data_IF_603352361647
#
_entry.id   IF_603352361647
#
_cell.length_a   1.000
_cell.length_b   1.000
_cell.length_c   1.000
_cell.angle_alpha   90.00
_cell.angle_beta   90.00
_cell.angle_gamma   90.00
#
_symmetry.space_group_name_H-M   'P 1'
#
loop_
_entity.id
_entity.type
_entity.pdbx_description
1 polymer ?
#
# COMPACT_ATOMS: atom_id res chain seq x y z
N UNK A 1 -0.68 17.48 -7.47
CA UNK A 1 0.80 16.44 -6.93
C UNK A 1 1.39 15.78 -8.11
N UNK A 2 2.55 16.32 -9.24
CA UNK A 2 3.66 15.72 -9.72
C UNK A 2 4.30 16.75 -9.97
N UNK A 3 5.62 16.22 -9.00
CA UNK A 3 6.59 16.91 -8.68
C UNK A 3 7.63 16.49 -9.73
N UNK A 4 7.65 15.05 -9.94
CA UNK A 4 8.52 14.15 -10.97
C UNK A 4 8.18 13.99 -11.86
N UNK A 5 7.09 14.13 -12.49
CA UNK A 5 6.51 14.52 -13.92
C UNK A 5 7.79 15.33 -14.96
N UNK A 6 8.50 16.15 -14.43
CA UNK A 6 9.46 16.59 -15.29
C UNK A 6 10.42 16.09 -14.70
N UNK A 7 11.18 15.15 -14.33
CA UNK A 7 12.16 14.16 -14.05
C UNK A 7 12.34 13.17 -14.47
N UNK A 8 12.68 12.95 -16.18
CA UNK A 8 12.89 11.67 -16.79
C UNK A 8 13.57 10.44 -16.45
N UNK A 9 14.81 10.72 -15.47
CA UNK A 9 15.62 10.15 -15.02
C UNK A 9 15.04 9.24 -13.79
N UNK A 10 14.44 10.06 -13.33
CA UNK A 10 14.01 9.38 -11.32
C UNK A 10 12.79 8.11 -12.39
N UNK A 11 11.95 8.75 -13.16
CA UNK A 11 10.99 7.92 -13.58
C UNK A 11 11.63 6.91 -14.56
N UNK A 12 12.66 6.38 -15.12
CA UNK A 12 13.38 5.73 -15.75
C UNK A 12 13.87 4.78 -14.34
N UNK A 13 14.43 5.43 -13.42
CA UNK A 13 15.33 4.36 -12.23
C UNK A 13 13.59 3.15 -11.66
N UNK A 14 13.03 4.58 -11.14
CA UNK A 14 11.62 3.96 -10.76
C UNK A 14 11.41 2.88 -11.01
N UNK A 15 11.14 2.60 -12.93
CA UNK A 15 10.44 1.30 -13.46
C UNK A 15 11.67 0.49 -13.74
N UNK A 16 13.05 1.12 -13.57
CA UNK A 16 13.62 -0.42 -13.23
C UNK A 16 13.76 -1.02 -12.22
N UNK A 17 13.08 -0.47 -11.16
CA UNK A 17 13.44 -0.61 -9.70
C UNK A 17 11.93 -1.85 -9.82
N UNK A 18 11.02 -1.41 -10.24
CA UNK A 18 9.73 -1.41 -10.16
C UNK A 18 9.51 -3.05 -10.86
N UNK A 19 10.88 -3.28 -12.06
CA UNK A 19 10.92 -4.89 -12.89
C UNK A 19 11.77 -5.23 -12.08
N UNK A 20 12.82 -4.99 -11.24
CA UNK A 20 13.09 -5.64 -10.21
C UNK A 20 12.37 -6.48 -9.28
N UNK A 21 11.25 -5.93 -8.82
CA UNK A 21 10.90 -5.89 -7.83
C UNK A 21 9.39 -6.50 -8.20
N UNK A 22 9.27 -6.66 -9.56
CA UNK A 22 8.39 -8.02 -10.12
C UNK A 22 8.94 -9.07 -10.30
N UNK A 23 10.12 -8.99 -10.00
CA UNK A 23 10.43 -10.41 -9.96
C UNK A 23 11.28 -10.87 -8.56
N UNK A 24 11.15 -10.31 -7.56
CA UNK A 24 10.47 -10.52 -6.30
C UNK A 24 9.63 -11.35 -5.53
N UNK A 25 10.30 -12.66 -5.17
CA UNK A 25 9.78 -13.92 -5.06
C UNK A 25 8.44 -13.30 -4.12
N UNK A 26 8.48 -12.18 -2.87
CA UNK A 26 7.14 -12.34 -2.37
C UNK A 26 5.94 -11.20 -2.80
N UNK A 27 6.25 -10.34 -4.33
CA UNK A 27 5.76 -9.70 -5.28
C UNK A 27 5.21 -11.27 -6.01
N UNK A 28 5.65 -12.29 -6.33
CA UNK A 28 5.05 -12.85 -7.63
C UNK A 28 3.93 -13.86 -6.99
N UNK A 29 4.57 -14.33 -5.16
CA UNK A 29 3.55 -15.24 -4.58
C UNK A 29 2.23 -14.14 -4.49
N UNK A 30 2.56 -12.55 -4.36
CA UNK A 30 1.14 -11.80 -4.06
C UNK A 30 0.54 -12.20 -5.30
N UNK A 31 0.92 -11.89 -6.71
CA UNK A 31 0.14 -11.98 -7.69
C UNK A 31 -0.49 -13.17 -8.08
N UNK A 32 0.19 -14.34 -7.66
CA UNK A 32 -0.47 -15.74 -7.92
C UNK A 32 -1.92 -15.66 -7.01
N UNK A 33 -1.38 -15.38 -5.45
CA UNK A 33 -2.78 -15.51 -4.93
C UNK A 33 -3.68 -14.28 -5.62
N UNK A 34 -3.27 -13.26 -5.45
CA UNK A 34 -4.26 -12.62 -6.15
C UNK A 34 -5.10 -12.93 -7.15
N UNK A 35 -4.63 -13.69 -8.17
CA UNK A 35 -5.08 -14.47 -9.74
C UNK A 35 -5.50 -15.45 -9.02
N UNK A 36 -5.54 -16.76 -8.01
CA UNK A 36 -6.21 -17.52 -7.69
C UNK A 36 -7.48 -17.14 -6.85
N UNK A 37 -7.62 -16.44 -6.09
CA UNK A 37 -8.60 -15.61 -5.17
C UNK A 37 -9.33 -15.22 -6.72
N UNK A 38 -8.78 -14.07 -7.56
CA UNK A 38 -10.30 -13.67 -8.87
C UNK A 38 -10.80 -14.61 -9.48
N UNK A 39 -9.81 -15.61 -9.83
CA UNK A 39 -10.42 -16.95 -11.08
C UNK A 39 -11.64 -17.90 -9.92
N UNK A 40 -11.21 -17.69 -8.58
CA UNK A 40 -11.97 -18.55 -7.53
C UNK A 40 -13.54 -18.78 -7.99
N UNK A 41 -14.52 -19.44 -8.17
CA UNK A 41 -15.94 -18.99 -8.97
C UNK A 41 -17.09 -18.64 -7.37
N UNK A 42 -16.48 -19.78 -6.53
CA UNK A 42 -16.58 -19.64 -4.84
C UNK A 42 -16.79 -18.46 -4.42
N UNK A 43 -15.49 -17.55 -4.40
CA UNK A 43 -15.01 -16.49 -3.44
C UNK A 43 -15.79 -15.09 -4.76
N UNK A 44 -16.12 -15.61 -5.62
CA UNK A 44 -17.17 -14.52 -6.51
C UNK A 44 -18.15 -14.73 -6.09
N UNK A 45 -19.24 -15.72 -6.30
CA UNK A 45 -20.55 -15.97 -5.97
C UNK A 45 -20.94 -15.45 -4.84
N UNK A 46 -19.92 -15.95 -3.25
CA UNK A 46 -19.97 -15.36 -1.93
C UNK A 46 -19.86 -13.63 -2.31
N UNK A 47 -19.17 -13.34 -2.86
CA UNK A 47 -18.95 -11.55 -3.30
C UNK A 47 -19.90 -11.07 -3.52
N UNK A 48 -21.11 -11.63 -4.70
CA UNK A 48 -22.12 -11.10 -4.84
C UNK A 48 -23.03 -11.74 -4.25
N UNK A 49 -23.39 -12.50 -3.27
CA UNK A 49 -23.61 -12.98 -2.40
C UNK A 49 -23.88 -11.21 -1.22
N UNK A 50 -22.44 -11.06 -0.63
CA UNK A 50 -22.17 -10.18 0.58
C UNK A 50 -23.46 -8.69 -0.15
N UNK A 51 -22.61 -8.34 -1.69
CA UNK A 51 -23.17 -7.20 -2.07
C UNK A 51 -24.78 -7.09 -2.22
N UNK A 52 -25.14 -8.63 -2.60
CA UNK A 52 -26.83 -9.03 -2.27
C UNK A 52 -27.83 -8.07 -1.02
N UNK A 53 -27.30 -8.83 -0.28
CA UNK A 53 -27.36 -8.68 1.05
C UNK A 53 -27.06 -7.52 1.95
N UNK A 54 -26.18 -7.40 1.49
CA UNK A 54 -25.89 -5.24 1.92
C UNK A 54 -26.81 -4.40 1.26
N UNK A 55 -27.15 -4.72 -0.12
CA UNK A 55 -28.32 -3.77 -0.80
C UNK A 55 -29.65 -3.63 -0.67
N UNK A 56 -29.67 -5.23 -0.09
CA UNK A 56 -31.32 -5.46 0.80
C UNK A 56 -31.28 -5.03 1.77
N UNK A 57 -29.86 -5.38 2.84
CA UNK A 57 -30.39 -3.95 4.25
C UNK A 57 -30.26 -2.94 4.09
N UNK A 58 -29.96 -2.00 3.43
CA UNK A 58 -29.61 -0.03 2.85
C UNK A 58 -31.14 -0.03 2.31
N UNK A 59 -32.15 -1.31 1.23
CA UNK A 59 -33.78 -0.91 0.90
C UNK A 59 -34.37 -1.47 2.35
N UNK A 60 -34.56 -1.98 3.22
CA UNK A 60 -35.72 -2.19 4.05
C UNK A 60 -34.41 -1.26 4.96
N UNK A 61 -33.61 -0.99 5.36
CA UNK A 61 -33.84 0.56 6.10
C UNK A 61 -34.45 1.68 5.81
N UNK A 62 -34.02 1.76 4.09
CA UNK A 62 -35.03 3.20 3.73
C UNK A 62 -36.12 2.84 4.03
N UNK A 63 -36.98 1.71 4.05
CA UNK A 63 -38.31 1.67 3.90
C UNK A 63 -39.13 1.16 5.48
N UNK A 64 -38.09 1.49 6.20
CA UNK A 64 -38.33 0.99 7.45
C UNK A 64 -38.68 0.04 8.21
N UNK A 65 -38.36 -1.47 7.36
CA UNK A 65 -38.51 -2.62 7.30
C UNK A 65 -37.29 -3.15 8.60
N UNK A 66 -37.27 -2.70 9.89
CA UNK A 66 -36.26 -3.54 10.86
C UNK A 66 -36.23 -4.74 10.79
N UNK A 67 -36.91 -5.27 11.02
CA UNK A 67 -36.65 -6.99 11.16
C UNK A 67 -35.90 -7.58 9.88
N UNK A 68 -36.33 -7.29 8.80
CA UNK A 68 -35.69 -7.54 7.72
C UNK A 68 -34.60 -6.89 7.31
N UNK A 69 -34.50 -5.34 7.78
CA UNK A 69 -33.12 -5.17 7.91
C UNK A 69 -31.66 -6.09 8.59
N UNK A 70 -32.56 -6.50 9.69
CA UNK A 70 -31.46 -6.69 10.62
C UNK A 70 -31.15 -8.24 10.26
N UNK A 71 -31.71 -8.77 9.64
CA UNK A 71 -31.99 -10.50 8.95
C UNK A 71 -30.66 -10.22 7.70
N UNK A 72 -31.01 -9.25 6.62
CA UNK A 72 -30.11 -9.02 5.53
C UNK A 72 -28.86 -8.71 6.19
N UNK A 73 -28.37 -7.29 7.24
CA UNK A 73 -27.15 -7.49 8.05
C UNK A 73 -26.83 -8.71 8.53
N UNK A 74 -27.18 -9.31 9.23
CA UNK A 74 -26.56 -10.53 10.02
C UNK A 74 -25.89 -11.79 8.86
N UNK A 75 -27.33 -11.79 7.45
CA UNK A 75 -26.73 -12.47 6.47
C UNK A 75 -25.74 -12.27 6.04
N UNK A 76 -25.07 -10.90 5.80
CA UNK A 76 -24.33 -10.04 4.54
C UNK A 76 -23.35 -10.45 6.12
N UNK A 77 -23.21 -9.94 7.13
CA UNK A 77 -22.02 -10.32 8.20
C UNK A 77 -21.51 -11.83 8.32
N UNK A 78 -22.58 -12.97 8.25
CA UNK A 78 -21.82 -14.44 7.91
C UNK A 78 -21.43 -15.04 6.97
N UNK A 79 -21.94 -13.89 5.52
CA UNK A 79 -21.25 -14.27 4.11
C UNK A 79 -19.63 -13.92 4.44
N UNK A 80 -19.86 -12.49 4.64
CA UNK A 80 -18.50 -11.73 5.03
C UNK A 80 -17.36 -12.78 5.79
N UNK A 81 -17.94 -13.03 6.89
CA UNK A 81 -17.16 -14.06 7.81
C UNK A 81 -16.56 -15.50 7.22
N UNK A 82 -17.25 -15.89 6.26
CA UNK A 82 -17.17 -16.59 5.19
C UNK A 82 -16.09 -16.68 4.66
N UNK A 83 -16.26 -16.17 3.73
CA UNK A 83 -15.20 -15.00 2.47
C UNK A 83 -14.07 -15.05 3.43
N UNK A 84 -14.00 -14.28 4.85
CA UNK A 84 -12.73 -13.66 5.33
C UNK A 84 -11.54 -15.28 6.43
N UNK A 85 -12.45 -15.62 6.22
CA UNK A 85 -12.30 -17.24 7.01
C UNK A 85 -11.52 -18.16 5.88
N UNK A 86 -11.80 -18.00 4.39
CA UNK A 86 -11.70 -18.74 3.53
C UNK A 86 -10.03 -19.30 3.36
N UNK A 87 -9.31 -20.34 3.41
CA UNK A 87 -7.76 -20.48 3.18
C UNK A 87 -7.29 -19.67 2.34
N UNK A 88 -7.87 -19.59 1.21
CA UNK A 88 -6.89 -18.31 0.04
C UNK A 88 -7.03 -17.00 -0.08
N UNK A 89 -8.38 -17.07 1.03
CA UNK A 89 -8.13 -15.14 1.59
C UNK A 89 -7.53 -14.58 2.09
N UNK A 90 -7.58 -15.96 3.27
CA UNK A 90 -6.26 -15.51 4.67
C UNK A 90 -4.88 -15.74 3.70
N UNK A 91 -4.24 -17.00 3.10
CA UNK A 91 -3.47 -16.43 2.48
C UNK A 91 -3.07 -15.56 1.68
N UNK A 92 -3.89 -15.19 0.97
CA UNK A 92 -3.79 -13.75 0.03
C UNK A 92 -3.25 -12.62 0.82
N UNK A 93 -4.37 -11.95 1.97
CA UNK A 93 -4.29 -11.31 2.63
C UNK A 93 -2.65 -10.80 4.01
N UNK A 94 -2.20 -12.51 4.43
CA UNK A 94 -0.92 -12.90 4.18
C UNK A 94 0.36 -12.89 3.48
N UNK A 95 0.13 -12.45 2.28
CA UNK A 95 0.86 -12.08 1.52
C UNK A 95 0.95 -10.90 0.81
N UNK A 96 0.10 -10.18 1.07
CA UNK A 96 -0.35 -8.57 1.05
C UNK A 96 0.51 -8.08 1.84
N UNK A 97 0.34 -8.57 2.96
CA UNK A 97 1.07 -7.56 4.06
C UNK A 97 2.13 -7.93 3.93
N UNK A 98 2.75 -8.74 3.42
CA UNK A 98 4.75 -9.23 3.44
C UNK A 98 4.85 -8.28 2.32
N UNK A 99 3.68 -8.05 1.12
CA UNK A 99 4.17 -7.24 0.02
C UNK A 99 4.60 -5.51 0.27
N UNK A 100 3.21 -5.27 1.18
CA UNK A 100 3.47 -4.09 2.01
C UNK A 100 4.62 -3.72 2.86
N UNK A 101 5.03 -4.79 3.57
CA UNK A 101 6.09 -4.59 4.71
C UNK A 101 7.53 -4.43 3.39
N UNK A 102 7.24 -4.80 2.31
CA UNK A 102 8.75 -4.74 2.12
C UNK A 102 8.90 -3.56 0.69
N UNK A 103 7.34 -2.91 0.26
CA UNK A 103 7.82 -1.58 -0.10
C UNK A 103 7.97 -0.46 0.59
N UNK A 104 7.28 -0.69 1.77
CA UNK A 104 7.72 0.21 3.17
C UNK A 104 8.89 0.19 3.57
N UNK A 105 9.74 -1.10 3.59
CA UNK A 105 10.98 -1.09 4.06
C UNK A 105 11.95 -0.50 2.94
N UNK A 106 12.09 -0.70 1.34
CA UNK A 106 12.70 -0.10 0.38
C UNK A 106 12.42 1.55 0.51
N UNK A 107 11.01 2.09 0.97
CA UNK A 107 10.96 3.06 0.84
C UNK A 107 11.57 3.89 2.40
N UNK A 108 11.51 3.20 3.36
CA UNK A 108 12.39 3.80 4.58
C UNK A 108 13.98 4.07 4.16
N UNK A 109 14.51 3.16 3.43
CA UNK A 109 15.95 3.09 3.13
C UNK A 109 15.85 4.17 1.90
N UNK A 110 15.06 4.51 1.02
CA UNK A 110 15.23 5.37 0.29
C UNK A 110 15.38 6.66 0.85
N UNK A 111 14.49 7.24 1.86
CA UNK A 111 14.38 7.65 2.57
C UNK A 111 15.41 8.47 4.07
N UNK A 112 16.09 7.36 4.11
CA UNK A 112 17.50 7.42 5.38
C UNK A 112 18.42 7.87 4.26
N UNK A 113 18.29 7.02 2.86
CA UNK A 113 19.62 7.98 2.12
C UNK A 113 19.81 9.37 1.68
N UNK A 114 18.43 9.85 1.61
CA UNK A 114 17.89 11.64 1.37
C UNK A 114 18.30 12.10 2.53
N UNK A 115 18.30 11.75 4.11
CA UNK A 115 18.27 12.68 5.02
C UNK A 115 19.75 12.49 5.47
N UNK A 116 20.19 11.19 5.11
CA UNK A 116 22.11 11.34 5.19
C UNK A 116 22.44 12.54 4.20
N UNK A 117 22.42 12.08 3.05
CA UNK A 117 22.96 13.48 2.11
C UNK A 117 22.83 15.11 2.56
N UNK A 118 21.33 14.65 3.11
CA UNK A 118 20.89 16.61 3.45
C UNK A 118 21.97 16.68 4.74
N UNK A 119 22.00 16.62 6.05
CA UNK A 119 22.70 16.37 6.46
C UNK A 119 24.41 16.43 6.81
N UNK A 120 24.81 15.75 5.58
CA UNK A 120 26.23 15.98 5.18
C UNK A 120 26.04 17.33 4.51
N UNK A 121 25.60 17.40 3.60
CA UNK A 121 25.40 19.23 2.91
C UNK A 121 25.46 19.86 3.95
N UNK A 122 24.55 19.69 5.54
CA UNK A 122 24.08 21.46 6.15
C UNK A 122 25.76 21.01 7.30
N UNK A 123 26.50 20.19 7.67
CA UNK A 123 27.50 19.90 8.07
C UNK A 123 28.77 20.86 7.54
N UNK A 124 28.76 20.29 6.10
CA UNK A 124 30.10 20.74 5.29
C UNK A 124 29.73 22.51 5.15
N UNK A 125 28.51 22.88 4.93
CA UNK A 125 28.14 24.19 5.16
C UNK A 125 28.56 24.89 6.65
N UNK A 126 28.42 24.32 7.34
CA UNK A 126 28.91 25.11 8.72
C UNK A 126 29.98 25.02 9.24
N UNK A 127 30.86 24.45 8.43
CA UNK A 127 32.83 24.38 8.78
C UNK A 127 33.10 25.22 7.67
N UNK A 128 32.52 25.50 6.32
CA UNK A 128 33.00 26.73 5.46
C UNK A 128 32.44 27.98 6.40
N UNK A 129 32.02 28.13 7.41
CA UNK A 129 31.07 29.52 7.97
C UNK A 129 32.73 30.19 8.83
N UNK A 130 33.21 28.90 9.42
CA UNK A 130 34.22 29.29 10.37
C UNK A 130 35.45 29.46 9.87
N UNK A 131 35.84 29.25 8.93
CA UNK A 131 37.22 29.51 8.32
C UNK A 131 37.52 30.90 7.45
N UNK A 132 36.51 31.61 7.41
CA UNK A 132 37.14 33.23 6.56
C UNK A 132 36.74 34.37 7.33
N UNK A 133 36.45 34.40 8.55
CA UNK A 133 36.84 35.30 9.89
C UNK A 133 38.07 35.60 10.48
N UNK A 134 39.06 35.53 10.00
CA UNK A 134 40.47 35.10 10.41
C UNK A 134 41.67 36.14 9.38
N UNK A 135 41.10 36.74 8.49
CA UNK A 135 41.94 37.84 7.58
C UNK A 135 41.25 39.60 6.80
N UNK A 136 41.42 40.85 8.39
CA UNK A 136 41.72 41.84 7.67
C UNK A 136 41.87 42.33 9.06
N UNK A 137 42.70 42.76 9.36
CA UNK A 137 43.60 43.81 9.84
C UNK A 137 45.19 44.02 9.61
N UNK A 138 45.73 44.75 9.44
CA UNK A 138 47.09 45.81 9.33
C UNK A 138 47.84 45.46 7.69
N UNK A 139 47.42 46.83 7.12
CA UNK A 139 48.66 47.91 6.79
C UNK A 139 48.00 48.42 6.57
#
# INVERSE_FOLDING_TARGET
>A
MAFLENEPEIQETVEQLTKLLSNNEIIIRYKELEEKVHQNNYLKELTEEIKVAQKEAVQFGHYGKVIAEQTAITRANQLTKTFEQHPLVVAYRRQLLEANDLLHHLTGLIQDEINELLEEENDASKNEEHTNDGTISKH
#
